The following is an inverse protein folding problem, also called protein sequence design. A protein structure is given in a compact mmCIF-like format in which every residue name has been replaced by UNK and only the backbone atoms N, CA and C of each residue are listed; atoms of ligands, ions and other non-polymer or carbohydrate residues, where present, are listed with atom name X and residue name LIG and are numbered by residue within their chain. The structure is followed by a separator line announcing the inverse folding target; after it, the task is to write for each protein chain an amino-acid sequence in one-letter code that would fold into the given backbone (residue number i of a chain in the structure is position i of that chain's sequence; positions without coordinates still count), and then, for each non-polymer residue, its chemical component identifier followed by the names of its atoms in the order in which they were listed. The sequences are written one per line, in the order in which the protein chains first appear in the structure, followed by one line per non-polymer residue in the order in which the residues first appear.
data_IF_834086680721
#
_entry.id   IF_834086680721
#
_cell.length_a   1.000
_cell.length_b   1.000
_cell.length_c   1.000
_cell.angle_alpha   90.00
_cell.angle_beta   90.00
_cell.angle_gamma   90.00
#
_symmetry.space_group_name_H-M   'P 1'
#
loop_
_entity.id
_entity.type
_entity.pdbx_description
1 polymer ?
#
# COMPACT_ATOMS: atom_id res chain seq x y z
N UNK A 1 -8.56 5.20 9.81
CA UNK A 1 -7.99 4.33 9.24
C UNK A 1 -6.10 4.85 9.31
N UNK A 2 -6.58 6.11 8.86
CA UNK A 2 -4.78 6.94 8.87
C UNK A 2 -4.25 6.68 10.06
N UNK A 3 -5.29 7.84 10.94
CA UNK A 3 -5.09 7.98 12.60
C UNK A 3 -4.74 6.39 12.98
N UNK A 4 -5.11 5.30 12.48
CA UNK A 4 -4.76 4.25 13.45
C UNK A 4 -3.39 3.49 13.05
N UNK A 5 -3.01 3.86 11.47
CA UNK A 5 -1.69 3.57 10.90
C UNK A 5 -0.68 4.62 11.88
N UNK A 6 -0.78 5.78 12.19
CA UNK A 6 -0.05 6.80 12.72
C UNK A 6 -0.17 6.21 14.11
N UNK A 7 -1.08 5.45 15.01
CA UNK A 7 -0.07 5.38 16.00
C UNK A 7 0.15 4.03 16.10
N UNK A 8 0.00 3.12 15.27
CA UNK A 8 0.81 1.86 15.06
C UNK A 8 1.86 2.24 14.45
N UNK A 9 2.13 3.22 14.12
CA UNK A 9 3.66 3.62 13.61
C UNK A 9 4.89 3.95 14.24
N UNK A 10 4.34 4.12 15.82
CA UNK A 10 5.17 3.93 16.74
C UNK A 10 6.24 4.60 17.56
N UNK A 11 5.95 6.10 17.87
CA UNK A 11 7.06 6.90 18.37
C UNK A 11 8.40 6.23 18.40
N UNK A 12 9.52 5.89 17.03
CA UNK A 12 10.68 5.84 17.45
C UNK A 12 11.14 3.87 16.75
N UNK A 13 10.34 3.36 17.49
CA UNK A 13 10.74 2.19 17.04
C UNK A 13 9.65 1.16 16.22
N UNK A 14 8.79 1.55 15.45
CA UNK A 14 7.41 1.43 15.26
C UNK A 14 7.11 -0.31 14.56
N UNK A 15 6.48 -0.38 14.52
CA UNK A 15 5.36 -2.11 14.06
C UNK A 15 4.91 -1.49 12.83
N UNK A 16 5.56 -1.14 11.83
CA UNK A 16 5.53 -1.06 10.16
C UNK A 16 4.74 -1.92 9.59
N UNK A 17 4.58 -2.96 9.55
CA UNK A 17 3.56 -3.72 9.39
C UNK A 17 2.43 -3.30 9.31
N UNK A 18 1.24 -3.12 10.32
CA UNK A 18 -0.16 -2.74 9.76
C UNK A 18 0.26 -1.56 8.56
N UNK A 19 1.35 -0.74 8.37
CA UNK A 19 1.34 0.51 7.24
C UNK A 19 1.60 -0.07 6.26
N UNK A 20 2.74 -1.49 6.08
CA UNK A 20 3.03 -2.16 4.31
C UNK A 20 1.61 -2.60 4.47
N UNK A 21 1.05 -3.39 5.16
CA UNK A 21 -0.71 -4.06 4.79
C UNK A 21 -1.52 -2.80 4.46
N UNK A 22 -1.56 -2.49 4.95
CA UNK A 22 -2.95 -0.99 4.66
C UNK A 22 -2.29 0.12 3.26
N UNK A 23 -1.03 -0.05 3.01
CA UNK A 23 -0.28 1.11 2.03
C UNK A 23 0.93 0.53 1.38
N UNK A 24 0.85 -0.39 0.70
CA UNK A 24 1.79 -0.78 -0.11
C UNK A 24 2.27 -0.30 -1.15
N UNK A 25 1.42 0.27 -1.68
CA UNK A 25 1.33 1.02 -2.99
C UNK A 25 2.60 2.70 -2.86
N UNK A 26 2.40 2.89 -1.38
CA UNK A 26 3.01 4.47 -1.07
C UNK A 26 4.24 4.07 -0.46
N UNK A 27 4.06 2.57 -0.54
CA UNK A 27 5.80 2.08 0.65
C UNK A 27 6.59 1.44 -0.61
N UNK A 28 6.27 1.30 -1.59
CA UNK A 28 7.43 0.95 -2.85
C UNK A 28 8.46 1.86 -2.84
N UNK A 29 8.25 3.02 -2.26
CA UNK A 29 9.85 3.95 -2.39
C UNK A 29 10.82 2.95 -1.37
N UNK A 30 10.33 2.83 -0.60
CA UNK A 30 10.81 1.64 0.74
C UNK A 30 12.47 1.01 -0.54
N UNK A 31 11.78 -0.29 -1.16
CA UNK A 31 12.24 -0.63 -2.13
C UNK A 31 13.29 -0.61 -3.02
N UNK A 32 12.93 0.74 -3.64
CA UNK A 32 13.33 1.65 -4.69
C UNK A 32 14.84 2.43 -4.26
N UNK A 33 14.00 3.65 -2.97
CA UNK A 33 15.19 4.24 -2.18
C UNK A 33 15.36 4.25 -1.07
N UNK A 34 14.86 3.30 -0.28
CA UNK A 34 14.85 2.81 1.23
C UNK A 34 14.66 4.07 2.11
N UNK A 35 13.62 4.91 2.02
CA UNK A 35 13.05 5.77 2.21
C UNK A 35 11.83 6.38 1.89
N UNK A 36 11.11 6.67 2.62
CA UNK A 36 9.56 7.04 2.45
C UNK A 36 9.68 8.42 1.89
N UNK A 37 8.91 9.00 0.87
CA UNK A 37 9.42 10.58 -0.22
C UNK A 37 8.00 10.76 -0.27
N UNK A 38 7.52 12.14 -0.56
CA UNK A 38 6.69 12.54 -0.70
C UNK A 38 5.79 12.53 -1.52
N UNK A 39 6.46 12.41 -2.86
CA UNK A 39 5.45 11.58 -4.00
C UNK A 39 4.63 10.31 -3.48
N UNK A 40 5.17 9.37 -2.77
CA UNK A 40 4.70 8.08 -2.29
C UNK A 40 3.97 8.21 -1.08
N UNK A 41 3.98 9.34 -0.37
CA UNK A 41 2.78 9.70 0.37
C UNK A 41 1.44 10.03 -0.42
N UNK A 42 1.95 10.99 -0.92
CA UNK A 42 0.59 11.47 -1.37
C UNK A 42 0.28 10.24 -2.01
N UNK A 43 0.41 8.66 -2.76
CA UNK A 43 0.23 7.73 -3.64
C UNK A 43 -0.32 7.01 -2.36
N UNK A 44 0.33 7.13 -1.11
CA UNK A 44 -0.87 6.09 0.00
C UNK A 44 -2.03 6.93 0.33
N UNK A 45 -2.59 7.88 0.06
CA UNK A 45 -3.37 8.75 0.16
C UNK A 45 -4.55 8.62 -1.18
N UNK A 46 -4.02 8.52 -2.17
CA UNK A 46 -4.89 8.01 -2.82
C UNK A 46 -5.05 6.79 -3.79
N UNK A 47 -4.45 5.78 -3.24
CA UNK A 47 -4.67 4.91 -3.77
C UNK A 47 -5.69 3.63 -3.71
N UNK A 48 -6.74 4.36 -2.43
CA UNK A 48 -7.84 3.65 -2.48
C UNK A 48 -9.20 4.61 -3.18
N UNK A 49 -8.76 5.86 -3.51
CA UNK A 49 -9.58 6.29 -4.28
C UNK A 49 -8.99 5.92 -5.99
N UNK A 50 -7.70 5.18 -5.79
CA UNK A 50 -7.46 5.02 -7.25
C UNK A 50 -8.40 3.39 -7.14
N UNK A 51 -8.55 2.92 -6.61
CA UNK A 51 -8.77 1.41 -6.60
C UNK A 51 -10.51 1.77 -6.88
N UNK A 52 -11.07 2.47 -6.21
CA UNK A 52 -12.72 3.07 -6.79
C UNK A 52 -13.08 3.55 -8.12
N UNK A 53 -11.77 4.18 -8.60
CA UNK A 53 -11.96 5.27 -10.06
C UNK A 53 -11.72 3.93 -11.09
N UNK A 54 -10.62 2.76 -10.76
CA UNK A 54 -10.26 1.74 -11.68
C UNK A 54 -11.71 0.82 -12.16
N UNK A 55 -12.39 0.30 -10.48
CA UNK A 55 -13.61 -0.17 -10.25
C UNK A 55 -14.61 0.13 -11.41
N UNK A 56 -14.81 1.27 -11.29
CA UNK A 56 -15.45 2.36 -11.70
C UNK A 56 -15.49 2.41 -13.01
N UNK A 57 -14.67 2.73 -13.64
CA UNK A 57 -13.94 2.45 -15.45
C UNK A 57 -15.00 1.18 -16.22
N UNK A 58 -15.45 0.29 -15.70
CA UNK A 58 -15.76 -0.74 -15.72
C UNK A 58 -17.25 -1.08 -15.61
N UNK A 59 -18.07 -0.39 -17.11
CA UNK A 59 -19.70 -0.76 -16.57
C UNK A 59 -20.49 -2.53 -16.47
N UNK A 60 -19.00 -3.36 -17.07
CA UNK A 60 -19.67 -4.88 -16.76
C UNK A 60 -19.05 -5.36 -15.60
N UNK A 61 -20.43 -5.78 -14.90
CA UNK A 61 -20.03 -6.87 -13.90
C UNK A 61 -18.53 -7.90 -14.04
N UNK A 62 -18.73 -8.91 -14.87
CA UNK A 62 -17.44 -9.37 -14.75
C UNK A 62 -16.27 -8.70 -14.86
N UNK A 63 -15.92 -7.58 -16.20
CA UNK A 63 -14.63 -6.82 -15.90
C UNK A 63 -14.57 -6.49 -14.84
N UNK A 64 -15.75 -5.68 -14.03
CA UNK A 64 -15.26 -5.25 -12.55
C UNK A 64 -14.99 -6.36 -11.42
N UNK A 65 -15.17 -7.30 -11.68
CA UNK A 65 -14.70 -8.94 -10.75
C UNK A 65 -13.31 -8.97 -11.04
N UNK A 66 -13.00 -8.64 -12.58
CA UNK A 66 -11.55 -8.93 -13.20
C UNK A 66 -10.62 -7.77 -12.53
N UNK A 67 -11.28 -6.56 -12.54
CA UNK A 67 -10.58 -5.16 -11.86
C UNK A 67 -10.04 -5.73 -10.65
N UNK A 68 -11.15 -5.87 -9.79
CA UNK A 68 -11.02 -5.91 -8.33
C UNK A 68 -9.87 -7.39 -7.43
N UNK A 69 -10.04 -8.47 -8.23
CA UNK A 69 -8.99 -9.32 -8.53
C UNK A 69 -7.81 -8.77 -8.63
N UNK A 70 -7.30 -8.15 -9.67
CA UNK A 70 -5.97 -7.57 -9.79
C UNK A 70 -5.53 -6.61 -8.90
N UNK A 71 -6.63 -6.06 -8.40
CA UNK A 71 -5.83 -5.00 -7.96
C UNK A 71 -5.63 -5.72 -6.57
N UNK A 72 -6.87 -6.55 -5.68
CA UNK A 72 -6.34 -7.33 -4.39
C UNK A 72 -5.01 -8.17 -4.99
N UNK A 73 -4.95 -8.91 -5.98
CA UNK A 73 -3.51 -9.67 -6.59
C UNK A 73 -2.65 -9.00 -6.24
N UNK A 74 -2.45 -7.72 -6.82
CA UNK A 74 -1.37 -6.62 -6.98
C UNK A 74 -1.20 -6.15 -5.81
N UNK A 75 -2.13 -5.72 -4.75
CA UNK A 75 -1.73 -5.17 -3.14
C UNK A 75 -1.66 -6.18 -2.29
N UNK A 76 -1.78 -6.92 -2.23
CA UNK A 76 -1.18 -8.57 -1.51
C UNK A 76 0.10 -8.57 -2.35
N UNK A 77 0.59 -8.75 -3.78
CA UNK A 77 1.74 -8.96 -3.53
C UNK A 77 2.71 -8.06 -3.17
N UNK A 78 2.71 -7.10 -3.45
CA UNK A 78 3.10 -5.47 -3.39
C UNK A 78 3.29 -5.73 -1.31
N UNK A 79 2.39 -5.77 -0.85
CA UNK A 79 2.65 -5.58 0.45
C UNK A 79 3.49 -7.10 1.17
N UNK A 80 3.28 -8.39 0.47
CA UNK A 80 4.15 -9.62 1.06
C UNK A 80 5.52 -9.03 0.54
N UNK A 81 5.82 -8.78 -0.85
CA UNK A 81 7.30 -7.87 -1.60
C UNK A 81 8.35 -7.42 -0.28
N UNK A 82 7.38 -6.00 0.08
CA UNK A 82 8.02 -5.24 0.87
C UNK A 82 8.06 -6.24 2.52
N UNK A 83 7.29 -6.48 2.83
CA UNK A 83 7.43 -7.48 4.09
C UNK A 83 8.48 -8.41 4.21
N UNK A 84 9.33 -9.05 3.04
CA UNK A 84 9.89 -9.76 2.68
C UNK A 84 11.38 -9.17 2.59
N UNK A 85 11.65 -7.88 1.66
CA UNK A 85 12.82 -7.20 1.21
C UNK A 85 12.68 -6.19 1.88
N UNK A 86 11.83 -5.91 2.94
CA UNK A 86 12.53 -4.54 4.01
C UNK A 86 13.54 -5.30 4.39
N UNK A 87 14.76 -4.70 4.32
CA UNK A 87 16.14 -4.92 4.68
C UNK A 87 15.32 -5.14 6.30
N UNK A 88 17.00 -5.26 7.38
CA UNK A 88 16.72 -5.68 9.09
C UNK A 88 17.15 -3.87 9.57
N UNK A 89 17.31 -2.91 8.38
CA UNK A 89 17.99 -2.10 9.13
C UNK A 89 16.14 -1.07 9.57
N UNK A 90 15.21 -1.79 9.65
CA UNK A 90 14.22 -1.29 10.05
C UNK A 90 13.83 -1.65 12.04
N UNK A 91 14.77 -2.25 12.59
CA UNK A 91 15.19 -2.26 13.82
C UNK A 91 15.56 -0.68 14.69
#
# INVERSE_FOLDING_TARGET
MVLVALFLAGGGHGWYEPAIVLFPFGLISILLFKIITTPFIILAILQYPLYGFFIDLTEDFKKQKKVIISIVLLHIVLAVLILIFRGSNWQ
#
